data_IF_533740069542
#
_entry.id   IF_533740069542
#
_cell.length_a   1.000
_cell.length_b   1.000
_cell.length_c   1.000
_cell.angle_alpha   90.00
_cell.angle_beta   90.00
_cell.angle_gamma   90.00
#
_symmetry.space_group_name_H-M   'P 1'
#
loop_
_entity.id
_entity.type
_entity.pdbx_description
1 polymer ?
#
# COMPACT_ATOMS: atom_id res chain seq x y z
N UNK A 1 -20.06 6.34 1.71
CA UNK A 1 -21.25 5.01 1.63
C UNK A 1 -22.46 6.56 2.09
N UNK A 2 -23.53 6.60 1.08
CA UNK A 2 -24.47 6.84 1.61
C UNK A 2 -25.27 7.16 2.74
N UNK A 3 -25.16 6.13 3.61
CA UNK A 3 -25.79 5.51 5.05
C UNK A 3 -25.07 5.05 6.22
N UNK A 4 -23.80 5.73 5.96
CA UNK A 4 -22.58 5.65 7.03
C UNK A 4 -21.98 4.34 7.12
N UNK A 5 -22.71 2.92 7.04
CA UNK A 5 -22.84 1.85 6.79
C UNK A 5 -21.55 1.35 6.24
N UNK A 6 -20.29 0.22 6.76
CA UNK A 6 -19.81 0.00 6.13
C UNK A 6 -19.75 -1.55 5.29
N UNK A 7 -19.93 -1.47 3.53
CA UNK A 7 -20.33 -2.59 3.14
C UNK A 7 -19.07 -3.40 3.18
N UNK A 8 -19.14 -4.78 3.14
CA UNK A 8 -18.06 -5.40 2.61
C UNK A 8 -17.37 -5.62 1.18
N UNK A 9 -16.35 -4.84 1.08
CA UNK A 9 -15.86 -4.93 0.05
C UNK A 9 -13.94 -5.21 0.74
N UNK A 10 -13.08 -4.83 -0.55
CA UNK A 10 -11.88 -5.09 -0.45
C UNK A 10 -11.35 -3.96 -0.77
N UNK A 11 -9.98 -3.04 -0.31
CA UNK A 11 -9.61 -1.85 -0.78
C UNK A 11 -8.23 -2.75 -1.38
N UNK A 12 -8.37 -2.10 -3.10
CA UNK A 12 -7.27 -2.72 -3.91
C UNK A 12 -6.04 -1.86 -3.86
N UNK A 13 -4.90 -2.63 -3.46
CA UNK A 13 -4.19 -1.36 -3.67
C UNK A 13 -3.00 -1.82 -5.32
N UNK A 14 -2.68 -1.41 -5.80
CA UNK A 14 -2.22 -0.98 -7.51
C UNK A 14 -0.53 -0.16 -7.31
N UNK A 15 0.33 -0.84 -7.63
CA UNK A 15 1.38 -0.10 -8.09
C UNK A 15 2.03 -0.27 -9.65
N UNK A 16 2.80 0.83 -9.68
CA UNK A 16 2.79 1.47 -11.05
C UNK A 16 4.40 1.81 -11.30
N UNK A 17 4.56 0.91 -11.99
CA UNK A 17 5.95 1.68 -12.84
C UNK A 17 6.70 1.74 -13.86
N UNK A 18 6.90 2.90 -14.77
CA UNK A 18 7.09 2.61 -16.05
C UNK A 18 6.30 1.92 -17.13
N UNK A 19 4.94 2.66 -16.80
CA UNK A 19 3.93 2.63 -17.62
C UNK A 19 3.15 1.19 -17.66
N UNK A 20 3.84 0.42 -16.46
CA UNK A 20 3.33 -0.90 -15.96
C UNK A 20 2.54 -1.03 -14.25
N UNK A 21 1.87 -2.32 -14.26
CA UNK A 21 1.68 -2.64 -13.30
C UNK A 21 2.52 -3.70 -12.63
N UNK A 22 3.28 -3.44 -11.39
CA UNK A 22 4.32 -4.32 -10.68
C UNK A 22 3.85 -5.02 -9.97
N UNK A 23 2.51 -4.57 -9.05
CA UNK A 23 1.90 -6.04 -8.20
C UNK A 23 0.31 -4.87 -7.75
N UNK A 24 -0.51 -6.40 -7.53
CA UNK A 24 -1.55 -5.18 -6.63
C UNK A 24 -1.70 -6.33 -5.22
N UNK A 25 -2.89 -5.63 -4.49
CA UNK A 25 -2.31 -6.57 -2.86
C UNK A 25 -4.30 -5.99 -2.73
N UNK A 26 -5.04 -7.41 -2.10
CA UNK A 26 -6.09 -6.89 -1.78
C UNK A 26 -6.39 -7.03 -0.38
N UNK A 27 -6.58 -6.23 0.31
CA UNK A 27 -6.93 -5.89 1.51
C UNK A 27 -8.39 -5.80 2.43
N UNK A 28 -8.52 -6.32 3.58
CA UNK A 28 -9.61 -6.08 3.84
C UNK A 28 -9.71 -4.85 4.80
N UNK A 29 -9.04 -4.25 5.20
CA UNK A 29 -8.70 -3.02 5.52
C UNK A 29 -9.63 -1.49 5.14
N UNK A 30 -10.05 -1.10 5.43
CA UNK A 30 -11.01 -0.07 5.32
C UNK A 30 -10.09 1.54 5.06
N UNK A 31 -8.73 1.32 5.49
CA UNK A 31 -7.87 2.80 5.39
C UNK A 31 -6.52 1.88 4.70
N UNK A 32 -5.75 2.93 3.51
CA UNK A 32 -4.95 2.68 3.02
C UNK A 32 -3.53 2.56 4.06
N UNK A 33 -3.92 3.30 5.16
CA UNK A 33 -2.57 3.24 6.04
C UNK A 33 -2.28 2.42 6.82
N UNK A 34 -2.97 0.68 6.84
CA UNK A 34 -2.75 0.04 7.00
C UNK A 34 -2.11 -1.09 6.09
N UNK A 35 -2.62 -1.13 4.65
CA UNK A 35 -1.72 -1.44 3.70
C UNK A 35 -0.85 -1.30 3.12
N UNK A 36 0.33 -0.29 3.32
CA UNK A 36 1.53 0.11 2.79
C UNK A 36 2.34 -0.54 3.52
N UNK A 37 2.67 -1.53 4.31
CA UNK A 37 3.88 -2.25 4.78
C UNK A 37 3.75 -3.48 4.35
N UNK A 38 2.28 -4.22 4.52
CA UNK A 38 2.25 -5.44 3.93
C UNK A 38 2.27 -5.51 2.13
N UNK A 39 2.00 -4.47 1.53
CA UNK A 39 2.10 -4.29 0.25
C UNK A 39 3.49 -3.84 0.04
N UNK A 40 4.18 -3.41 0.31
CA UNK A 40 6.04 -3.55 0.39
C UNK A 40 6.80 -4.85 0.39
N UNK A 41 6.25 -4.75 1.63
CA UNK A 41 7.11 -6.36 2.03
C UNK A 41 6.78 -7.54 0.46
N UNK A 42 4.91 -7.88 0.25
CA UNK A 42 4.95 -8.93 -1.06
C UNK A 42 5.72 -8.09 -1.92
N UNK A 43 5.90 -6.91 -2.33
CA UNK A 43 6.69 -6.43 -3.85
C UNK A 43 7.84 -6.82 -3.33
N UNK A 44 8.73 -6.55 -2.19
CA UNK A 44 10.00 -6.98 -1.94
C UNK A 44 10.19 -7.75 -2.02
N UNK A 45 9.51 -8.91 -1.92
CA UNK A 45 9.59 -10.76 -1.53
C UNK A 45 9.53 -11.01 -3.02
N UNK A 46 8.76 -10.20 -3.87
CA UNK A 46 8.62 -10.14 -5.58
C UNK A 46 10.15 -10.25 -6.06
N UNK A 47 10.81 -9.07 -5.76
CA UNK A 47 11.74 -8.27 -6.47
C UNK A 47 13.07 -8.64 -5.86
N UNK A 48 12.87 -9.32 -5.19
CA UNK A 48 14.23 -9.31 -4.29
C UNK A 48 14.80 -8.17 -3.45
N UNK A 49 14.13 -7.04 -3.61
CA UNK A 49 14.40 -5.66 -3.12
C UNK A 49 13.49 -4.85 -2.97
N UNK A 50 14.24 -4.01 -2.09
CA UNK A 50 13.18 -2.55 -1.81
C UNK A 50 12.85 -1.42 -3.39
N UNK A 51 11.69 -1.21 -3.54
CA UNK A 51 11.74 -0.28 -4.28
C UNK A 51 12.11 1.42 -4.30
N UNK A 52 12.83 1.55 -4.82
CA UNK A 52 13.95 2.68 -5.19
C UNK A 52 13.44 4.54 -4.54
N UNK A 53 12.16 4.41 -5.27
CA UNK A 53 11.13 5.58 -4.82
C UNK A 53 9.65 4.77 -4.56
N UNK A 54 9.10 5.47 -3.58
CA UNK A 54 7.95 5.58 -2.98
C UNK A 54 7.13 6.42 -3.12
N UNK A 55 6.22 6.34 -4.37
CA UNK A 55 4.80 7.72 -4.44
C UNK A 55 4.14 7.31 -4.00
N UNK A 56 2.58 7.63 -3.08
CA UNK A 56 1.65 7.17 -2.63
C UNK A 56 1.00 8.66 -2.99
N UNK A 57 -0.86 8.45 -2.86
CA UNK A 57 -1.31 9.50 -2.40
C UNK A 57 -1.18 9.68 -0.40
N UNK A 58 -2.29 10.71 -0.22
CA UNK A 58 -2.62 11.12 1.00
C UNK A 58 -3.02 10.37 1.84
N UNK A 59 -3.89 9.22 1.37
CA UNK A 59 -4.15 8.34 2.24
C UNK A 59 -3.19 7.19 2.83
N UNK A 60 -2.27 7.26 2.37
CA UNK A 60 -1.12 6.19 3.16
C UNK A 60 -0.32 7.02 4.18
N UNK A 61 -0.46 8.45 4.23
CA UNK A 61 0.21 9.12 5.72
C UNK A 61 -0.13 8.97 6.68
N UNK A 62 0.95 8.22 6.95
CA UNK A 62 0.87 8.19 8.93
C UNK A 62 2.26 7.85 9.00
N UNK A 63 2.30 8.33 10.52
CA UNK A 63 3.50 8.47 11.10
C UNK A 63 3.97 6.94 10.79
N UNK A 64 3.92 6.03 11.39
CA UNK A 64 4.07 4.26 11.60
C UNK A 64 4.19 4.06 10.31
N UNK A 65 4.23 4.55 8.81
CA UNK A 65 4.44 4.37 7.25
C UNK A 65 5.38 4.78 7.40
N UNK A 66 5.63 6.03 7.93
CA UNK A 66 7.22 7.21 7.35
C UNK A 66 8.31 6.33 8.52
N UNK A 67 7.70 5.50 9.39
CA UNK A 67 8.75 4.94 10.27
C UNK A 67 8.93 3.51 10.05
N UNK A 68 7.80 3.06 9.43
CA UNK A 68 8.07 1.71 8.46
C UNK A 68 9.37 1.92 7.18
N UNK A 69 8.89 2.94 6.50
CA UNK A 69 9.82 2.98 5.29
C UNK A 69 11.35 3.38 5.81
N UNK A 70 11.27 4.09 6.61
CA UNK A 70 12.59 4.81 7.62
C UNK A 70 13.26 3.62 7.80
N UNK A 71 12.73 2.52 8.31
CA UNK A 71 14.03 1.63 9.21
C UNK A 71 14.09 0.45 7.94
N UNK A 72 13.41 0.50 6.72
CA UNK A 72 13.18 -0.58 5.39
C UNK A 72 14.43 0.40 4.43
N UNK A 73 14.57 1.31 4.20
CA UNK A 73 15.11 2.02 3.15
C UNK A 73 16.50 2.02 3.96
#
# INVERSE_FOLDING_TARGET
MRNGQLKPAYNIQCASSGYFIVGSYASHHPSDMYTLPLFMEKLTKSYGKLMDKIVADAGYESEENYVYLEKKG
#
